data_IF_811141607409
#
_entry.id   IF_811141607409
#
_cell.length_a   1.000
_cell.length_b   1.000
_cell.length_c   1.000
_cell.angle_alpha   90.00
_cell.angle_beta   90.00
_cell.angle_gamma   90.00
#
_symmetry.space_group_name_H-M   'P 1'
#
loop_
_entity.id
_entity.type
_entity.pdbx_description
1 polymer ?
#
# COMPACT_ATOMS: atom_id res chain seq x y z
N UNK A 1 -4.90 -12.39 1.87
CA UNK A 1 -5.98 -11.96 0.34
C UNK A 1 -5.46 -10.45 0.36
N UNK A 2 -5.40 -9.99 -0.86
CA UNK A 2 -5.68 -8.47 -1.60
C UNK A 2 -6.60 -8.40 -2.50
N UNK A 3 -7.19 -6.90 -1.90
CA UNK A 3 -8.07 -6.06 -2.58
C UNK A 3 -7.84 -4.91 -3.71
N UNK A 4 -8.34 -4.31 -4.11
CA UNK A 4 -7.96 -2.77 -4.24
C UNK A 4 -9.06 -1.54 -3.99
N UNK A 5 -8.85 -0.46 -3.88
CA UNK A 5 -9.56 0.63 -3.79
C UNK A 5 -8.99 1.87 -4.46
N UNK A 6 -9.61 2.26 -5.25
CA UNK A 6 -9.84 3.49 -6.39
C UNK A 6 -9.02 5.13 -5.52
N UNK A 7 -9.45 5.03 -4.08
CA UNK A 7 -9.24 5.80 -3.19
C UNK A 7 -7.63 6.06 -3.29
N UNK A 8 -7.19 5.13 -3.39
CA UNK A 8 -5.43 4.99 -3.02
C UNK A 8 -4.81 5.63 -4.54
N UNK A 9 -5.40 5.28 -5.77
CA UNK A 9 -4.75 5.95 -6.79
C UNK A 9 -5.35 7.39 -7.06
N UNK A 10 -6.38 7.73 -5.99
CA UNK A 10 -6.58 9.27 -6.23
C UNK A 10 -5.24 10.16 -5.79
N UNK A 11 -4.12 10.49 -6.25
CA UNK A 11 -3.20 11.24 -6.15
C UNK A 11 -3.25 12.52 -4.88
N UNK A 12 -4.83 13.26 -5.41
CA UNK A 12 -4.50 14.45 -4.45
C UNK A 12 -5.12 13.96 -3.11
N UNK A 13 -5.95 12.82 -2.95
CA UNK A 13 -5.87 12.48 -1.58
C UNK A 13 -5.01 13.05 -0.58
N UNK A 14 -5.48 13.80 0.54
CA UNK A 14 -4.62 14.02 1.69
C UNK A 14 -4.26 12.74 2.21
N UNK A 15 -2.70 12.70 3.04
CA UNK A 15 -2.17 12.23 4.13
C UNK A 15 -3.00 11.86 5.50
N UNK A 16 -3.51 13.08 5.83
CA UNK A 16 -4.38 12.54 6.67
C UNK A 16 -5.40 12.14 6.81
N UNK A 17 -5.70 11.00 5.66
CA UNK A 17 -7.19 10.61 5.24
C UNK A 17 -7.04 8.80 5.32
N UNK A 18 -5.96 9.14 5.85
CA UNK A 18 -5.26 7.67 6.37
C UNK A 18 -4.44 7.13 7.31
N UNK A 19 -4.42 5.93 7.83
CA UNK A 19 -3.43 5.64 9.00
C UNK A 19 -2.22 5.91 9.27
N UNK A 20 -1.72 5.41 8.58
CA UNK A 20 0.41 6.37 8.61
C UNK A 20 0.03 7.98 7.99
N UNK A 21 -0.74 8.94 8.67
CA UNK A 21 -0.64 10.35 8.70
C UNK A 21 0.69 10.78 9.01
N UNK A 22 0.24 11.00 10.75
CA UNK A 22 1.26 12.23 11.51
C UNK A 22 1.80 10.94 12.09
N UNK A 23 2.92 11.84 13.28
CA UNK A 23 3.32 10.96 14.97
C UNK A 23 4.43 10.51 14.36
N UNK A 24 5.05 9.84 15.16
CA UNK A 24 6.57 9.36 14.70
C UNK A 24 6.78 8.24 14.30
N UNK A 25 5.54 7.46 13.46
CA UNK A 25 5.79 6.72 12.84
C UNK A 25 5.01 6.92 11.54
N UNK A 26 4.34 8.22 11.53
CA UNK A 26 3.61 8.70 10.25
C UNK A 26 4.77 8.99 9.53
N UNK A 27 3.98 9.13 7.91
CA UNK A 27 4.59 8.88 6.58
C UNK A 27 4.50 10.45 6.13
N UNK A 28 3.59 11.75 7.06
CA UNK A 28 3.90 13.13 6.79
C UNK A 28 5.34 13.18 7.44
N UNK A 29 5.46 12.81 8.88
CA UNK A 29 6.41 13.56 9.67
C UNK A 29 8.01 12.65 8.98
N UNK A 30 7.88 11.53 8.35
CA UNK A 30 9.18 10.93 8.11
C UNK A 30 9.72 11.76 6.53
N UNK A 31 8.72 11.76 5.76
CA UNK A 31 9.10 11.89 4.30
C UNK A 31 8.70 13.67 4.11
N UNK A 32 7.24 13.75 4.76
CA UNK A 32 6.56 15.36 4.30
C UNK A 32 5.54 14.87 2.91
N UNK A 33 5.27 13.62 2.76
CA UNK A 33 4.23 13.48 1.71
C UNK A 33 2.76 14.12 2.86
N UNK A 34 2.42 15.35 1.81
CA UNK A 34 0.74 15.97 2.34
C UNK A 34 0.10 15.04 1.88
N UNK A 35 0.05 14.17 -0.07
CA UNK A 35 -0.80 14.06 -0.43
C UNK A 35 -0.27 12.60 -0.82
N UNK A 36 -1.30 11.80 -1.38
CA UNK A 36 -0.53 10.14 -1.84
C UNK A 36 0.23 10.33 -3.16
N UNK A 37 -0.13 11.22 -4.07
CA UNK A 37 0.83 11.58 -5.18
C UNK A 37 2.15 12.42 -4.68
N UNK A 38 2.64 12.55 -3.41
CA UNK A 38 4.01 13.08 -2.96
C UNK A 38 4.47 11.37 -2.94
N UNK A 39 3.83 10.33 -2.51
CA UNK A 39 4.32 8.77 -2.14
C UNK A 39 5.54 8.47 -3.76
N UNK A 40 6.93 7.64 -3.73
CA UNK A 40 7.49 7.53 -4.29
C UNK A 40 7.16 6.21 -5.28
N UNK A 41 6.40 5.03 -4.53
CA UNK A 41 6.36 3.98 -4.81
C UNK A 41 5.47 4.07 -5.75
N UNK A 42 4.82 3.72 -6.95
CA UNK A 42 4.01 3.14 -7.35
C UNK A 42 2.84 2.12 -7.03
N UNK A 43 3.02 1.36 -6.07
CA UNK A 43 2.22 0.58 -5.62
C UNK A 43 2.07 0.88 -4.01
N UNK A 44 0.78 1.10 -3.59
CA UNK A 44 0.44 1.23 -2.00
C UNK A 44 -0.55 1.03 -1.34
N UNK A 45 -0.73 0.84 -0.18
CA UNK A 45 -2.07 0.87 0.38
C UNK A 45 -2.63 0.50 1.46
N UNK A 46 -3.49 -0.24 2.20
CA UNK A 46 -3.58 -0.72 3.27
C UNK A 46 -3.16 -2.50 3.62
N UNK A 47 -2.11 -2.11 4.98
CA UNK A 47 -2.14 -3.43 4.97
C UNK A 47 -2.55 -3.81 6.66
N UNK A 48 -2.50 -5.11 6.88
CA UNK A 48 -3.62 -5.58 8.50
C UNK A 48 -2.69 -5.27 9.40
N UNK A 49 -1.32 -5.08 8.98
CA UNK A 49 -0.34 -5.01 10.49
C UNK A 49 -0.68 -3.66 10.85
N UNK A 50 -0.81 -2.78 10.07
CA UNK A 50 -1.32 -1.57 10.27
C UNK A 50 -2.50 -1.23 11.14
N UNK A 51 -2.31 -1.44 12.96
CA UNK A 51 -3.16 -1.81 13.35
C UNK A 51 -3.97 -0.25 13.41
N UNK A 52 -3.59 0.91 13.06
CA UNK A 52 -4.29 2.16 12.99
C UNK A 52 -3.55 3.26 13.41
N UNK A 53 -3.51 4.30 13.43
CA UNK A 53 -2.80 6.03 13.43
C UNK A 53 -1.61 5.79 14.20
N UNK A 54 -0.32 6.08 13.84
CA UNK A 54 0.73 6.18 14.16
C UNK A 54 1.28 4.47 14.25
N UNK A 55 0.80 3.54 13.53
CA UNK A 55 1.34 2.15 13.57
C UNK A 55 2.77 1.98 13.47
N UNK A 56 3.43 1.43 14.29
CA UNK A 56 4.95 0.75 13.57
C UNK A 56 4.87 -0.03 12.50
N UNK A 57 4.18 -0.53 11.95
CA UNK A 57 3.93 -0.41 10.79
C UNK A 57 3.67 0.36 9.70
N UNK A 58 3.76 1.43 9.76
CA UNK A 58 3.49 2.56 9.00
C UNK A 58 4.85 2.63 8.15
N UNK A 59 4.67 2.40 6.89
CA UNK A 59 5.53 2.82 5.69
C UNK A 59 6.52 1.47 5.52
N UNK A 60 6.03 0.48 6.32
CA UNK A 60 7.08 -0.81 5.54
C UNK A 60 6.41 -1.10 4.14
N UNK A 61 7.12 -2.00 3.73
CA UNK A 61 7.71 -2.49 2.63
C UNK A 61 7.11 -3.73 2.35
N UNK A 62 6.31 -4.31 1.18
CA UNK A 62 5.86 -5.83 1.13
C UNK A 62 6.14 -6.12 -0.08
N UNK A 63 6.49 -7.37 -0.50
CA UNK A 63 6.53 -8.89 -1.90
C UNK A 63 5.22 -8.97 -1.78
N UNK A 64 4.35 -9.13 -2.59
CA UNK A 64 2.73 -9.52 -2.83
C UNK A 64 2.96 -10.59 -4.17
N UNK A 65 2.78 -11.90 -4.48
CA UNK A 65 3.00 -12.52 -5.25
C UNK A 65 1.75 -13.56 -5.89
N UNK A 66 1.30 -13.41 -6.52
CA UNK A 66 0.43 -14.10 -7.45
C UNK A 66 0.56 -14.60 -8.74
N UNK A 67 0.43 -15.97 -8.94
CA UNK A 67 0.93 -16.48 -10.67
C UNK A 67 2.22 -16.44 -10.52
N UNK A 68 2.92 -16.42 -9.95
CA UNK A 68 4.07 -15.99 -10.65
C UNK A 68 4.99 -15.15 -10.56
N UNK A 69 4.16 -13.80 -10.66
CA UNK A 69 4.09 -12.38 -10.44
C UNK A 69 4.03 -11.22 -9.02
N UNK A 70 5.49 -10.62 -9.22
CA UNK A 70 5.43 -10.08 -7.57
C UNK A 70 5.47 -8.70 -7.81
N UNK A 71 4.70 -8.18 -6.92
CA UNK A 71 4.75 -6.52 -6.70
C UNK A 71 5.29 -6.16 -5.35
N UNK A 72 5.68 -5.07 -5.20
CA UNK A 72 6.49 -4.55 -3.72
C UNK A 72 4.77 -3.01 -3.58
N UNK A 73 5.04 -3.52 -2.20
CA UNK A 73 3.73 -2.57 -1.66
C UNK A 73 4.05 -1.80 -0.53
N UNK A 74 3.79 -0.50 -0.49
CA UNK A 74 4.06 0.40 0.63
C UNK A 74 3.08 0.07 1.59
N UNK A 75 2.80 0.03 2.77
CA UNK A 75 1.72 0.28 3.83
C UNK A 75 1.70 1.70 4.15
N UNK A 76 0.28 2.07 4.29
CA UNK A 76 0.25 3.50 4.24
C UNK A 76 -0.93 3.77 5.04
N UNK A 77 -1.58 2.58 5.31
CA UNK A 77 -3.03 2.32 6.17
C UNK A 77 -3.07 1.00 6.65
N UNK A 78 -4.66 0.71 6.99
CA UNK A 78 -5.21 -0.30 7.89
C UNK A 78 -5.82 -1.05 6.54
N UNK A 79 -6.11 -2.11 6.86
CA UNK A 79 -7.21 -2.86 6.04
C UNK A 79 -7.20 -4.25 6.60
N UNK A 80 -8.57 -4.94 6.34
CA UNK A 80 -8.02 -6.41 6.33
C UNK A 80 -7.58 -7.24 5.44
N UNK A 81 -6.31 -8.01 5.20
CA UNK A 81 -5.28 -8.49 4.07
C UNK A 81 -4.14 -7.23 3.56
N UNK A 82 -4.50 -7.22 2.39
CA UNK A 82 -4.06 -5.99 1.68
C UNK A 82 -5.28 -5.66 0.97
N UNK A 83 -5.13 -4.44 0.93
CA UNK A 83 -5.89 -3.38 -0.15
C UNK A 83 -5.01 -2.46 -0.65
N UNK A 84 -4.87 -2.49 -1.99
CA UNK A 84 -4.13 -1.56 -2.61
C UNK A 84 -4.75 -0.97 -3.86
N UNK A 85 -4.25 0.18 -4.16
CA UNK A 85 -4.34 0.81 -5.58
C UNK A 85 -4.42 -0.07 -6.55
N UNK A 86 -6.16 0.28 -7.55
CA UNK A 86 -5.56 -0.23 -8.30
C UNK A 86 -4.82 -0.55 -9.53
N UNK A 87 -4.04 0.04 -9.49
CA UNK A 87 -2.93 0.09 -10.63
C UNK A 87 -2.26 -1.04 -9.88
N UNK A 88 -1.81 -1.15 -8.66
CA UNK A 88 -1.07 -2.59 -7.91
C UNK A 88 -1.94 -4.12 -8.41
N UNK A 89 -3.09 -3.85 -8.26
CA UNK A 89 -3.58 -5.08 -8.14
C UNK A 89 -3.43 -5.14 -10.15
N UNK A 90 -3.88 -4.50 -10.77
CA UNK A 90 -3.81 -4.64 -12.21
C UNK A 90 -2.33 -5.37 -12.03
N UNK A 91 -1.69 -4.42 -12.14
CA UNK A 91 0.12 -5.21 -12.06
C UNK A 91 0.00 -6.36 -11.62
N UNK A 92 -0.27 -6.98 -10.76
CA UNK A 92 -0.23 -8.33 -10.06
C UNK A 92 -1.01 -9.02 -10.64
N UNK A 93 -2.11 -8.83 -11.36
CA UNK A 93 -2.78 -9.79 -12.45
C UNK A 93 -3.40 -9.43 -13.40
N UNK A 94 -2.37 -9.20 -14.60
CA UNK A 94 -2.63 -9.18 -15.72
C UNK A 94 -3.53 -7.83 -16.18
N UNK A 95 -3.92 -6.88 -15.29
CA UNK A 95 -5.22 -5.99 -15.90
C UNK A 95 -6.36 -6.54 -15.64
N UNK A 96 -6.55 -7.50 -14.69
CA UNK A 96 -7.90 -8.14 -13.95
C UNK A 96 -8.36 -7.56 -12.98
N UNK A 97 -8.25 -6.58 -11.87
CA UNK A 97 -8.31 -5.94 -11.13
C UNK A 97 -9.77 -6.00 -10.95
N UNK A 98 -10.24 -5.51 -11.92
CA UNK A 98 -12.09 -5.16 -12.24
C UNK A 98 -12.74 -6.63 -11.82
N UNK A 99 -12.25 -7.35 -13.16
CA UNK A 99 -12.69 -8.41 -12.91
C UNK A 99 -12.96 -9.36 -12.07
N UNK A 100 -11.53 -9.48 -10.96
CA UNK A 100 -10.94 -10.79 -9.84
C UNK A 100 -11.97 -9.74 -8.27
N UNK A 101 -11.54 -8.53 -8.76
CA UNK A 101 -11.69 -7.96 -7.32
C UNK A 101 -11.53 -8.23 -6.25
N UNK A 102 -10.98 -9.75 -5.88
CA UNK A 102 -9.99 -9.57 -4.74
C UNK A 102 -8.81 -11.11 -5.25
N UNK A 103 -8.38 -11.11 -4.84
CA UNK A 103 -6.96 -12.21 -4.82
C UNK A 103 -6.38 -13.42 -3.61
N UNK A 104 -6.11 -14.57 -3.68
CA UNK A 104 -5.19 -14.87 -2.77
C UNK A 104 -3.91 -14.84 -3.21
N UNK A 105 -2.64 -14.09 -2.79
CA UNK A 105 -1.83 -14.28 -3.08
C UNK A 105 -0.45 -14.27 -1.92
N UNK A 106 0.75 -15.01 -1.79
CA UNK A 106 1.55 -15.08 -1.04
C UNK A 106 2.27 -13.53 -0.35
N UNK A 107 2.84 -13.38 0.48
CA UNK A 107 3.25 -11.65 1.31
C UNK A 107 4.62 -12.35 1.91
N UNK A 108 5.66 -10.67 1.87
CA UNK A 108 6.73 -11.52 2.85
C UNK A 108 7.05 -9.70 2.96
N UNK A 109 7.17 -9.11 4.54
CA UNK A 109 7.94 -7.80 4.75
C UNK A 109 9.27 -8.00 4.35
N UNK A 110 9.88 -6.99 3.19
CA UNK A 110 11.16 -7.00 2.68
C UNK A 110 11.83 -5.32 2.86
N UNK A 111 13.15 -4.97 2.82
CA UNK A 111 13.91 -4.08 2.78
C UNK A 111 12.69 -3.01 2.15
N UNK A 112 12.94 -1.49 3.11
CA UNK A 112 12.32 -0.38 1.72
C UNK A 112 12.92 -0.26 0.62
N UNK A 113 13.95 -0.14 0.54
CA UNK A 113 14.56 0.09 -0.79
C UNK A 113 13.79 -0.83 -2.18
N UNK A 114 13.18 -1.67 -1.49
CA UNK A 114 12.44 -2.61 -2.77
C UNK A 114 11.00 -1.74 -3.32
N UNK A 115 10.68 -0.92 -2.31
CA UNK A 115 9.73 -0.06 -2.75
C UNK A 115 10.38 1.35 -3.24
N UNK A 116 11.59 1.57 -3.43
CA UNK A 116 11.91 2.91 -3.53
C UNK A 116 12.15 3.66 -3.10
N UNK A 117 12.68 3.41 -1.21
CA UNK A 117 12.65 4.29 -0.54
C UNK A 117 14.33 4.11 0.13
#
# INVERSE_FOLDING_TARGET
TVSYDTGYDNAGRSMTAVSCSDGANGLITKYGWQTQGNIKTPYFGGYQGVAGWNSPQCGTCYSLTYKGKTIYVLAIDSAGGFNINKKGLDALTNNQAAQLGRIDATYAQVALNKCGL
#
